data_IF_586568248830
#
_entry.id   IF_586568248830
#
_cell.length_a   1.000
_cell.length_b   1.000
_cell.length_c   1.000
_cell.angle_alpha   90.00
_cell.angle_beta   90.00
_cell.angle_gamma   90.00
#
_symmetry.space_group_name_H-M   'P 1'
#
loop_
_entity.id
_entity.type
_entity.pdbx_description
1 polymer ?
#
# COMPACT_ATOMS: atom_id res chain seq x y z
N UNK A 1 -23.12 -19.26 -33.84
CA UNK A 1 -22.89 -19.49 -32.65
C UNK A 1 -21.95 -19.33 -32.96
N UNK A 2 -21.78 -17.61 -31.90
CA UNK A 2 -20.49 -17.20 -32.39
C UNK A 2 -20.30 -17.14 -30.73
N UNK A 3 -18.22 -17.18 -30.50
CA UNK A 3 -17.53 -17.48 -30.13
C UNK A 3 -18.10 -16.52 -28.32
N UNK A 4 -18.69 -16.81 -27.86
CA UNK A 4 -18.69 -16.98 -26.67
C UNK A 4 -17.99 -17.19 -25.25
N UNK A 5 -16.83 -17.64 -25.30
CA UNK A 5 -16.01 -18.59 -24.22
C UNK A 5 -14.35 -17.45 -24.43
N UNK A 6 -14.53 -16.59 -25.67
CA UNK A 6 -12.88 -15.37 -25.84
C UNK A 6 -13.12 -14.17 -24.77
N UNK A 7 -13.84 -13.76 -24.05
CA UNK A 7 -14.68 -12.43 -24.11
C UNK A 7 -14.64 -12.08 -22.40
N UNK A 8 -13.94 -13.34 -21.69
CA UNK A 8 -13.88 -13.05 -20.58
C UNK A 8 -12.51 -12.88 -19.61
N UNK A 9 -11.46 -13.00 -20.32
CA UNK A 9 -10.23 -12.54 -20.59
C UNK A 9 -9.87 -10.88 -20.62
N UNK A 10 -10.82 -9.98 -21.01
CA UNK A 10 -9.88 -8.78 -21.28
C UNK A 10 -9.88 -7.77 -20.31
N UNK A 11 -9.02 -6.97 -20.13
CA UNK A 11 -8.81 -6.15 -19.27
C UNK A 11 -9.91 -5.26 -19.21
N UNK A 12 -9.63 -3.87 -18.16
CA UNK A 12 -11.20 -2.95 -18.44
C UNK A 12 -10.90 -2.28 -19.72
N UNK A 13 -9.80 -1.62 -19.98
CA UNK A 13 -9.64 -1.25 -21.01
C UNK A 13 -10.87 -1.46 -22.28
N UNK A 14 -10.95 -2.77 -22.76
CA UNK A 14 -11.61 -3.41 -23.53
C UNK A 14 -13.36 -2.37 -23.28
N UNK A 15 -13.45 -2.57 -21.62
CA UNK A 15 -14.82 -2.18 -21.44
C UNK A 15 -14.53 -0.16 -21.31
N UNK A 16 -13.88 0.25 -21.95
CA UNK A 16 -14.03 1.80 -22.06
C UNK A 16 -12.96 2.40 -20.95
N UNK A 17 -12.41 1.43 -19.68
CA UNK A 17 -11.66 2.26 -18.69
C UNK A 17 -10.61 2.45 -19.25
N UNK A 18 -10.04 3.88 -18.40
CA UNK A 18 -8.27 4.49 -19.22
C UNK A 18 -7.73 3.47 -17.83
N UNK A 19 -6.62 3.31 -18.67
CA UNK A 19 -5.33 2.59 -17.76
C UNK A 19 -4.74 3.62 -17.31
N UNK A 20 -4.27 3.77 -15.82
CA UNK A 20 -3.60 4.59 -15.10
C UNK A 20 -2.31 4.26 -14.76
N UNK A 21 -1.13 5.03 -15.41
CA UNK A 21 0.12 4.58 -14.31
C UNK A 21 0.29 5.36 -13.47
N UNK A 22 0.96 5.32 -12.58
CA UNK A 22 1.31 5.85 -11.69
C UNK A 22 2.43 5.65 -11.49
N UNK A 23 3.36 6.72 -11.68
CA UNK A 23 5.01 6.21 -11.01
C UNK A 23 5.09 6.44 -10.00
N UNK A 24 5.74 5.42 -9.55
CA UNK A 24 5.97 5.19 -8.00
C UNK A 24 7.52 5.91 -7.90
N UNK A 25 7.71 7.52 -6.54
CA UNK A 25 8.64 8.37 -6.61
C UNK A 25 9.38 7.78 -5.70
N UNK A 26 10.40 6.71 -6.40
CA UNK A 26 11.11 5.52 -5.14
C UNK A 26 12.21 6.53 -4.86
N UNK A 27 12.82 7.77 -5.61
CA UNK A 27 13.83 8.91 -4.84
C UNK A 27 12.91 9.70 -3.15
N UNK A 28 11.54 9.84 -3.15
CA UNK A 28 11.01 9.97 -1.67
C UNK A 28 10.86 9.34 -0.91
N UNK A 29 11.22 7.29 -1.21
CA UNK A 29 10.79 6.73 -0.20
C UNK A 29 12.70 6.03 0.09
N UNK A 30 13.39 6.18 -0.51
CA UNK A 30 14.53 5.66 -0.90
C UNK A 30 15.83 6.31 0.55
N UNK A 31 15.05 7.68 0.18
CA UNK A 31 15.95 8.94 0.38
C UNK A 31 15.74 8.48 2.25
N UNK A 32 15.04 9.03 2.68
CA UNK A 32 14.38 8.75 4.32
C UNK A 32 15.24 7.18 5.04
N UNK A 33 14.73 6.20 4.12
CA UNK A 33 15.10 5.00 4.38
C UNK A 33 16.56 5.12 4.70
N UNK A 34 17.19 5.18 3.83
CA UNK A 34 19.17 5.10 3.69
C UNK A 34 19.29 6.02 4.58
N UNK A 35 18.57 7.39 4.59
CA UNK A 35 19.19 8.07 5.73
C UNK A 35 18.73 7.61 7.04
N UNK A 36 17.60 6.67 7.42
CA UNK A 36 17.67 5.98 8.32
C UNK A 36 18.54 5.31 8.94
N UNK A 37 19.29 3.97 8.08
CA UNK A 37 20.70 3.32 8.41
C UNK A 37 21.45 4.12 8.97
N UNK A 38 22.23 5.11 8.38
CA UNK A 38 23.27 5.94 9.42
C UNK A 38 22.87 6.07 10.75
N UNK A 39 21.48 6.46 11.80
CA UNK A 39 22.19 6.60 12.66
C UNK A 39 21.52 5.05 13.37
N UNK A 40 21.02 4.54 12.82
CA UNK A 40 21.04 2.71 13.25
C UNK A 40 22.13 2.30 13.39
N UNK A 41 23.48 1.99 12.34
CA UNK A 41 24.65 2.14 12.28
C UNK A 41 25.61 3.27 13.49
N UNK A 42 24.63 4.05 13.86
CA UNK A 42 25.76 4.85 14.94
C UNK A 42 25.46 4.40 16.18
N UNK A 43 23.77 4.07 16.44
CA UNK A 43 23.40 3.73 17.06
C UNK A 43 24.27 2.57 17.77
N UNK A 44 24.57 1.05 17.13
CA UNK A 44 25.28 0.25 17.11
C UNK A 44 27.18 0.71 17.39
N UNK A 45 27.21 1.49 17.16
CA UNK A 45 28.95 2.15 17.13
C UNK A 45 28.75 2.93 18.75
N UNK A 46 27.83 3.39 18.97
CA UNK A 46 27.99 3.84 20.36
C UNK A 46 27.38 2.72 21.53
N UNK A 47 26.82 2.00 21.21
CA UNK A 47 26.64 0.54 22.11
C UNK A 47 27.70 -0.47 22.19
N UNK A 48 28.59 -0.20 21.54
CA UNK A 48 29.76 -1.27 21.57
C UNK A 48 30.83 -0.73 21.85
N UNK A 49 30.97 0.68 21.86
CA UNK A 49 32.39 1.64 22.34
C UNK A 49 31.85 2.22 23.74
N UNK A 50 30.59 2.35 23.87
CA UNK A 50 30.31 2.65 25.58
C UNK A 50 30.36 4.35 25.43
N UNK A 51 30.74 4.47 24.29
CA UNK A 51 30.66 6.34 23.88
C UNK A 51 29.43 7.10 23.23
N UNK A 52 29.39 8.41 24.01
CA UNK A 52 28.03 9.14 24.14
C UNK A 52 26.62 8.37 24.11
N UNK A 53 26.49 7.40 25.39
CA UNK A 53 25.49 6.55 25.59
C UNK A 53 24.00 7.55 25.95
N UNK A 54 24.37 8.74 26.01
CA UNK A 54 23.20 9.76 26.11
C UNK A 54 22.30 9.98 24.95
N UNK A 55 23.27 9.69 23.66
CA UNK A 55 22.58 9.85 22.26
C UNK A 55 22.18 8.39 21.56
N UNK A 56 21.96 7.31 22.61
CA UNK A 56 21.78 6.15 21.88
C UNK A 56 20.19 5.97 21.60
N UNK A 57 19.09 6.63 22.63
CA UNK A 57 17.65 6.62 22.48
C UNK A 57 17.73 7.65 20.65
N UNK A 58 18.15 9.07 21.13
CA UNK A 58 17.64 9.84 20.14
C UNK A 58 18.01 9.05 18.56
N UNK A 59 19.44 8.51 18.36
CA UNK A 59 20.05 7.40 17.61
C UNK A 59 19.08 6.41 17.39
N UNK A 60 18.53 5.39 17.99
CA UNK A 60 17.92 4.46 17.85
C UNK A 60 16.13 5.05 17.38
N UNK A 61 15.54 5.85 18.45
CA UNK A 61 14.37 6.48 17.65
C UNK A 61 14.45 7.30 16.37
N UNK A 62 15.45 7.77 15.84
CA UNK A 62 15.25 8.82 14.85
C UNK A 62 15.73 7.92 13.41
N UNK A 63 16.85 6.85 13.83
CA UNK A 63 16.40 5.94 12.90
C UNK A 63 15.53 4.93 11.68
N UNK A 64 14.12 4.57 13.39
CA UNK A 64 12.80 4.28 13.15
C UNK A 64 11.95 5.01 12.58
N UNK A 65 12.10 6.34 13.14
CA UNK A 65 11.21 7.54 12.45
C UNK A 65 11.61 7.42 11.18
N UNK A 66 12.75 7.96 10.57
CA UNK A 66 13.32 7.94 9.09
C UNK A 66 12.82 6.57 8.39
N UNK A 67 13.04 5.95 8.79
CA UNK A 67 12.21 4.45 8.18
C UNK A 67 10.87 4.41 8.13
N UNK A 68 9.80 4.83 8.73
CA UNK A 68 8.74 5.39 9.18
C UNK A 68 8.34 6.60 8.40
N UNK A 69 9.27 7.21 7.69
CA UNK A 69 8.80 8.13 6.92
C UNK A 69 8.69 7.72 5.53
N UNK A 70 10.18 7.28 4.73
CA UNK A 70 10.27 6.05 3.98
C UNK A 70 8.80 5.50 4.13
N UNK A 71 8.52 4.74 4.65
CA UNK A 71 7.23 3.70 4.22
C UNK A 71 6.20 4.50 4.08
N UNK A 72 5.59 5.47 4.94
CA UNK A 72 4.58 6.23 4.44
C UNK A 72 5.00 6.87 3.04
N UNK A 73 6.14 7.18 2.59
CA UNK A 73 6.23 8.22 1.15
C UNK A 73 5.83 7.12 0.66
N UNK A 74 6.41 5.39 0.72
CA UNK A 74 5.59 4.60 -0.67
C UNK A 74 4.41 4.46 -0.48
N UNK A 75 3.60 4.35 0.46
CA UNK A 75 2.08 3.88 0.07
C UNK A 75 1.41 5.28 0.14
N UNK A 76 1.88 6.25 0.44
CA UNK A 76 1.25 7.72 -0.03
C UNK A 76 0.61 7.93 -1.31
N UNK A 77 1.32 7.49 -2.43
CA UNK A 77 0.35 7.30 -4.00
C UNK A 77 -0.59 6.56 -4.04
N UNK A 78 -0.75 5.00 -3.05
CA UNK A 78 -1.84 3.80 -3.12
C UNK A 78 -2.19 3.70 -2.00
N UNK A 79 -2.90 4.62 -0.96
CA UNK A 79 -3.53 4.40 0.05
C UNK A 79 -4.14 3.09 0.47
N UNK A 80 -4.49 2.55 -0.52
CA UNK A 80 -5.28 1.34 -0.56
C UNK A 80 -4.34 -0.18 0.02
N UNK A 81 -2.89 0.28 0.04
CA UNK A 81 -2.12 -0.88 -0.07
C UNK A 81 -2.13 -0.86 1.08
N UNK A 82 -2.52 -0.82 2.35
CA UNK A 82 -2.07 -0.89 3.55
C UNK A 82 -3.42 -1.72 4.16
N UNK A 83 -4.24 -2.44 2.88
CA UNK A 83 -5.05 -3.42 3.21
C UNK A 83 -4.33 -5.01 2.88
N UNK A 84 -3.30 -5.18 2.63
CA UNK A 84 -1.87 -5.48 3.11
C UNK A 84 -1.62 -5.91 4.25
N UNK A 85 -1.65 -7.35 4.46
CA UNK A 85 -0.70 -7.65 5.48
C UNK A 85 0.85 -7.74 5.65
N UNK A 86 1.76 -7.63 4.81
CA UNK A 86 2.82 -7.45 4.78
C UNK A 86 3.07 -6.21 4.77
N UNK A 87 2.15 -5.04 4.35
CA UNK A 87 2.86 -3.91 4.40
C UNK A 87 2.19 -3.37 5.89
N UNK A 88 1.08 -3.78 6.41
CA UNK A 88 0.29 -3.93 7.89
C UNK A 88 1.39 -3.81 8.63
N UNK A 89 2.05 -5.34 8.76
CA UNK A 89 3.42 -5.38 9.69
C UNK A 89 4.55 -4.55 9.51
N UNK A 90 4.78 -4.62 8.47
CA UNK A 90 5.50 -3.42 8.05
C UNK A 90 5.81 -2.02 9.24
N UNK A 91 4.52 -1.62 9.38
CA UNK A 91 4.16 -0.41 9.98
C UNK A 91 4.25 -0.49 11.58
N UNK A 92 3.62 -1.78 11.75
CA UNK A 92 3.11 -2.68 12.66
C UNK A 92 4.50 -2.87 13.43
N UNK A 93 5.47 -3.28 13.49
CA UNK A 93 6.63 -3.52 13.50
C UNK A 93 7.86 -2.25 14.01
N UNK A 94 7.44 -1.01 13.45
CA UNK A 94 8.07 0.27 13.11
C UNK A 94 7.84 0.91 14.48
N UNK A 95 6.15 0.78 14.64
CA UNK A 95 5.53 0.83 16.42
C UNK A 95 5.78 0.92 17.00
N UNK A 96 6.08 -0.89 17.16
CA UNK A 96 6.29 -1.49 18.28
C UNK A 96 7.93 -1.36 18.73
N UNK A 97 9.30 -0.48 17.44
CA UNK A 97 10.28 -0.45 17.79
C UNK A 97 10.36 0.96 18.70
N UNK A 98 9.51 1.63 17.80
CA UNK A 98 9.35 3.16 18.77
C UNK A 98 9.07 3.05 19.65
N UNK A 99 8.36 1.92 20.51
CA UNK A 99 7.98 1.81 21.31
C UNK A 99 8.64 1.43 22.64
N UNK A 100 9.30 0.64 22.12
CA UNK A 100 10.53 -0.22 22.60
C UNK A 100 11.57 0.68 22.92
N UNK A 101 12.18 2.13 22.26
CA UNK A 101 12.87 2.99 22.62
C UNK A 101 12.15 4.14 23.65
N UNK A 102 11.22 4.04 23.21
CA UNK A 102 10.27 4.80 24.38
C UNK A 102 10.49 4.46 25.84
N UNK A 103 10.56 2.70 25.58
CA UNK A 103 11.07 2.38 27.18
C UNK A 103 12.15 2.22 27.68
N UNK A 104 13.22 1.76 26.33
CA UNK A 104 14.65 2.24 27.27
C UNK A 104 14.89 3.86 27.52
N UNK A 105 14.46 4.51 27.09
CA UNK A 105 14.59 5.92 27.49
C UNK A 105 13.91 6.34 29.11
N UNK A 106 12.85 5.61 29.41
CA UNK A 106 12.58 5.31 30.66
C UNK A 106 12.97 4.46 31.82
N UNK A 107 13.79 3.81 31.71
CA UNK A 107 14.89 2.74 31.91
C UNK A 107 14.38 1.57 32.52
N UNK A 108 13.01 1.47 31.40
CA UNK A 108 12.05 0.20 31.84
C UNK A 108 12.39 -1.03 30.89
N UNK A 109 13.36 -0.77 29.76
CA UNK A 109 13.81 -2.18 28.90
C UNK A 109 14.93 -1.93 28.63
N UNK A 110 16.06 -3.28 28.04
CA UNK A 110 17.27 -3.01 27.82
C UNK A 110 17.60 -2.90 26.46
N UNK A 111 18.76 -1.74 26.44
CA UNK A 111 18.93 -1.04 25.08
C UNK A 111 19.60 -2.49 24.06
N UNK A 112 19.99 -3.28 23.91
CA UNK A 112 20.16 -4.34 23.04
C UNK A 112 18.81 -4.95 22.59
N UNK A 113 17.64 -4.79 23.17
CA UNK A 113 16.22 -5.18 22.51
C UNK A 113 15.81 -4.02 21.67
N UNK A 114 16.06 -2.77 22.30
CA UNK A 114 15.62 -1.75 21.29
C UNK A 114 16.58 -1.33 19.82
N UNK A 115 17.57 -1.62 20.21
CA UNK A 115 18.36 -2.24 18.74
C UNK A 115 17.74 -3.71 17.75
N UNK A 116 17.66 -4.44 18.41
CA UNK A 116 17.27 -5.82 17.90
C UNK A 116 15.59 -5.54 17.37
N UNK A 117 14.80 -4.73 17.77
CA UNK A 117 13.32 -4.05 17.47
C UNK A 117 13.91 -3.46 16.74
N UNK A 118 14.32 -2.41 15.91
CA UNK A 118 15.07 -1.65 15.30
C UNK A 118 15.40 -2.20 13.77
N UNK A 119 16.32 -3.24 14.06
CA UNK A 119 16.43 -4.53 12.66
C UNK A 119 15.36 -5.20 12.35
N UNK A 120 14.34 -5.66 13.74
CA UNK A 120 13.39 -6.52 12.87
C UNK A 120 12.34 -5.31 12.15
N UNK A 121 12.10 -3.98 12.45
CA UNK A 121 11.38 -3.10 11.91
C UNK A 121 12.29 -2.33 10.47
N UNK A 122 13.47 -2.51 10.31
CA UNK A 122 14.30 -2.29 9.07
C UNK A 122 13.96 -3.74 8.05
N UNK A 123 14.05 -4.63 8.13
CA UNK A 123 13.98 -6.13 7.75
C UNK A 123 12.41 -5.56 7.18
N UNK A 124 11.50 -5.67 7.98
CA UNK A 124 10.27 -6.06 7.77
C UNK A 124 9.42 -4.26 7.47
N UNK A 125 10.21 -3.11 6.97
CA UNK A 125 9.83 -2.16 6.08
C UNK A 125 10.52 -2.34 4.89
N UNK A 126 11.48 -3.17 4.92
CA UNK A 126 12.42 -3.41 3.42
C UNK A 126 11.16 -4.64 2.58
N UNK A 127 10.94 -5.39 3.49
CA UNK A 127 9.91 -6.48 2.61
C UNK A 127 8.67 -5.25 2.12
N UNK A 128 7.75 -4.43 3.20
CA UNK A 128 6.76 -3.66 2.57
C UNK A 128 7.13 -3.21 1.54
N UNK A 129 8.29 -2.58 0.97
CA UNK A 129 8.81 -2.07 -0.31
C UNK A 129 9.23 -2.63 -1.24
N UNK A 130 9.83 -3.62 -1.18
CA UNK A 130 9.79 -4.97 -1.85
C UNK A 130 8.58 -5.13 -2.47
N UNK A 131 7.12 -5.28 -1.96
CA UNK A 131 6.12 -5.70 -2.02
C UNK A 131 5.62 -4.35 -3.02
N UNK A 132 6.01 -3.62 -2.63
CA UNK A 132 5.13 -2.48 -2.82
C UNK A 132 6.06 -2.03 -4.78
N UNK A 133 6.78 -1.67 -4.51
CA UNK A 133 7.70 -1.90 -5.66
C UNK A 133 7.89 -2.47 -6.83
N UNK A 134 7.72 -3.65 -6.37
CA UNK A 134 7.23 -5.29 -7.42
C UNK A 134 6.04 -5.54 -7.58
N UNK A 135 4.89 -4.59 -7.32
CA UNK A 135 3.25 -4.64 -7.57
C UNK A 135 3.05 -3.68 -8.84
N UNK A 136 2.58 -4.67 -9.80
CA UNK A 136 2.16 -4.82 -11.45
C UNK A 136 1.39 -3.10 -11.98
N UNK A 137 1.13 -2.05 -10.80
CA UNK A 137 0.31 -1.17 -10.87
C UNK A 137 -0.84 -1.47 -12.01
N UNK A 138 -1.72 -2.15 -11.62
CA UNK A 138 -3.01 -2.55 -12.16
C UNK A 138 -4.25 -1.36 -11.78
N UNK A 139 -4.40 -0.51 -12.49
CA UNK A 139 -4.75 0.55 -11.85
C UNK A 139 -5.80 1.09 -13.15
N UNK A 140 -7.32 0.78 -13.14
CA UNK A 140 -7.95 1.13 -14.24
C UNK A 140 -9.22 2.36 -13.78
N UNK A 141 -9.55 3.37 -14.19
CA UNK A 141 -10.13 4.60 -14.21
C UNK A 141 -11.15 4.89 -15.33
N UNK A 142 -12.57 4.79 -14.60
CA UNK A 142 -14.00 5.23 -16.01
C UNK A 142 -14.12 6.37 -14.90
N UNK A 143 -15.04 7.30 -15.22
CA UNK A 143 -15.69 8.52 -15.04
C UNK A 143 -17.20 8.38 -14.58
N UNK A 144 -17.33 9.14 -13.56
CA UNK A 144 -18.34 8.77 -12.28
C UNK A 144 -19.03 10.11 -12.01
N UNK A 145 -20.43 9.39 -11.65
CA UNK A 145 -21.38 10.45 -11.25
C UNK A 145 -21.41 10.55 -9.68
N UNK A 146 -21.59 12.02 -9.38
CA UNK A 146 -21.72 11.71 -7.52
C UNK A 146 -23.08 11.29 -7.00
N UNK A 147 -24.22 11.25 -8.35
CA UNK A 147 -25.44 10.81 -8.02
C UNK A 147 -25.42 9.14 -8.23
N UNK A 148 -24.48 8.79 -9.51
CA UNK A 148 -24.76 7.14 -9.65
C UNK A 148 -24.07 6.13 -8.36
N UNK A 149 -24.96 5.49 -8.00
CA UNK A 149 -24.50 4.05 -6.90
C UNK A 149 -23.74 3.37 -7.47
N UNK A 150 -22.78 2.39 -6.74
CA UNK A 150 -22.11 1.39 -7.65
C UNK A 150 -22.99 0.36 -7.53
N UNK A 151 -23.18 -0.54 -8.91
CA UNK A 151 -23.68 -1.84 -9.36
C UNK A 151 -23.19 -2.60 -8.15
N UNK A 152 -24.21 -2.88 -7.33
CA UNK A 152 -23.35 -4.12 -6.21
C UNK A 152 -24.39 -5.45 -6.63
N UNK A 153 -24.96 -5.33 -7.64
CA UNK A 153 -25.20 -6.65 -7.94
C UNK A 153 -24.49 -7.24 -9.13
N UNK A 154 -24.16 -6.64 -10.21
CA UNK A 154 -22.62 -7.01 -10.44
C UNK A 154 -21.51 -7.10 -10.26
N UNK A 155 -21.13 -7.64 -8.68
CA UNK A 155 -20.29 -7.30 -8.15
C UNK A 155 -19.82 -9.03 -7.11
N UNK A 156 -20.07 -10.02 -7.67
CA UNK A 156 -19.87 -11.10 -7.23
C UNK A 156 -18.23 -11.36 -6.04
N UNK A 157 -18.35 -11.51 -4.83
CA UNK A 157 -17.95 -11.87 -3.89
C UNK A 157 -17.07 -10.24 -3.51
N UNK A 158 -17.48 -9.68 -3.46
CA UNK A 158 -16.67 -8.09 -2.87
C UNK A 158 -17.51 -7.72 -1.64
N UNK A 159 -16.93 -7.00 -0.59
CA UNK A 159 -16.89 -6.54 0.71
C UNK A 159 -17.54 -4.72 -0.05
N UNK A 160 -18.71 -5.06 0.09
CA UNK A 160 -19.45 -3.53 -0.32
C UNK A 160 -19.49 -2.35 0.66
N UNK A 161 -18.14 -1.62 1.07
CA UNK A 161 -18.44 -0.68 2.24
C UNK A 161 -19.19 0.42 2.13
N UNK A 162 -19.61 1.12 0.93
CA UNK A 162 -20.26 1.91 0.59
C UNK A 162 -20.71 2.17 -1.07
N UNK A 163 -22.00 2.19 -1.16
CA UNK A 163 -22.88 2.53 -2.19
C UNK A 163 -22.61 3.76 -3.22
N UNK A 164 -21.96 4.71 -2.12
CA UNK A 164 -22.26 6.18 -2.69
C UNK A 164 -20.43 6.25 -3.31
N UNK A 165 -20.23 7.27 -3.79
CA UNK A 165 -18.99 8.02 -4.17
C UNK A 165 -18.29 8.06 -2.96
N UNK A 166 -17.48 8.16 -2.50
CA UNK A 166 -16.25 8.53 -1.13
C UNK A 166 -14.97 8.00 -2.22
N UNK A 167 -13.74 8.77 -1.75
CA UNK A 167 -12.45 8.60 -2.15
C UNK A 167 -12.07 7.91 -1.02
N UNK A 168 -12.62 7.30 -0.18
CA UNK A 168 -12.17 5.76 0.48
C UNK A 168 -12.39 4.37 -0.34
N UNK A 169 -11.81 3.71 0.42
CA UNK A 169 -12.71 2.05 -0.09
C UNK A 169 -13.53 2.01 -0.42
N UNK A 170 -14.44 2.01 -1.42
CA UNK A 170 -16.05 1.77 -1.67
C UNK A 170 -16.10 -0.03 -1.69
N UNK A 171 -15.46 -0.25 -2.58
CA UNK A 171 -15.45 -1.79 -1.95
C UNK A 171 -14.26 -2.61 -1.97
N UNK A 172 -14.09 -4.06 -1.99
CA UNK A 172 -12.75 -4.80 -1.65
C UNK A 172 -13.33 -5.87 -1.79
N UNK A 173 -12.26 -6.57 -2.62
CA UNK A 173 -12.54 -8.02 -3.07
C UNK A 173 -11.21 -8.63 -2.52
N UNK A 174 -10.70 -9.65 -2.04
CA UNK A 174 -9.31 -10.24 -1.27
C UNK A 174 -9.51 -11.94 -2.29
N UNK A 175 -8.26 -11.86 -2.83
CA UNK A 175 -8.01 -13.46 -3.22
C UNK A 175 -6.68 -13.81 -2.61
N UNK A 176 -5.84 -13.01 -1.86
CA UNK A 176 -5.45 -13.50 -0.78
C UNK A 176 -4.75 -12.45 -0.03
N UNK A 177 -3.89 -13.02 1.07
CA UNK A 177 -4.20 -11.73 2.34
C UNK A 177 -2.74 -10.62 1.10
N UNK A 178 -2.44 -10.42 0.77
CA UNK A 178 -1.73 -9.71 -0.18
C UNK A 178 -2.16 -9.06 -1.15
N UNK A 179 -3.07 -9.93 -2.17
CA UNK A 179 -3.47 -10.29 -3.13
C UNK A 179 -5.07 -9.69 -3.10
N UNK A 180 -5.28 -8.55 -3.69
CA UNK A 180 -6.65 -7.77 -3.49
C UNK A 180 -6.96 -6.91 -4.58
N UNK A 181 -8.06 -6.56 -4.73
CA UNK A 181 -8.52 -5.31 -5.51
C UNK A 181 -9.54 -4.67 -4.96
N UNK A 182 -9.23 -3.36 -4.60
CA UNK A 182 -10.27 -2.55 -4.32
C UNK A 182 -10.96 -1.37 -5.35
N UNK A 183 -12.45 -1.05 -4.90
CA UNK A 183 -12.56 0.03 -5.79
C UNK A 183 -13.02 1.00 -4.91
N UNK A 184 -12.64 2.57 -5.36
CA UNK A 184 -12.87 3.85 -4.53
C UNK A 184 -12.82 5.21 -5.74
N UNK A 185 -13.31 5.83 -5.08
CA UNK A 185 -13.98 7.24 -5.94
C UNK A 185 -12.47 8.23 -6.36
N UNK A 186 -12.52 8.93 -6.95
CA UNK A 186 -11.32 9.79 -6.94
C UNK A 186 -12.01 11.28 -7.50
N UNK A 187 -10.95 12.38 -6.85
CA UNK A 187 -11.36 13.80 -7.99
C UNK A 187 -10.45 13.68 -8.69
N UNK A 188 -10.58 14.23 -10.05
CA UNK A 188 -9.61 14.51 -11.43
C UNK A 188 -10.12 15.93 -11.83
N UNK A 189 -9.33 16.19 -12.72
CA UNK A 189 -9.14 17.31 -13.59
C UNK A 189 -10.79 17.82 -14.33
N UNK A 190 -11.08 16.57 -14.84
CA UNK A 190 -12.46 16.68 -15.59
C UNK A 190 -13.26 16.12 -15.01
N UNK A 191 -13.24 15.75 -13.56
CA UNK A 191 -14.66 15.50 -12.78
C UNK A 191 -14.57 14.25 -12.03
N UNK A 192 -15.66 13.89 -11.42
CA UNK A 192 -15.35 12.48 -10.82
C UNK A 192 -14.81 11.07 -11.03
N UNK A 193 -14.34 10.56 -10.96
CA UNK A 193 -14.41 9.01 -11.53
C UNK A 193 -14.08 7.81 -10.08
N UNK A 194 -14.25 6.68 -10.88
CA UNK A 194 -13.95 5.26 -9.77
C UNK A 194 -12.85 4.73 -10.33
N UNK A 195 -12.09 4.31 -9.46
CA UNK A 195 -10.89 3.83 -9.82
C UNK A 195 -11.11 1.89 -9.14
N UNK A 196 -10.37 1.17 -10.31
CA UNK A 196 -10.27 0.04 -9.60
C UNK A 196 -8.88 -0.44 -9.98
N UNK A 197 -8.20 -0.75 -8.71
CA UNK A 197 -6.95 -1.08 -8.12
C UNK A 197 -6.76 -2.23 -7.37
N UNK A 198 -5.53 -3.03 -8.33
CA UNK A 198 -5.38 -4.68 -8.18
C UNK A 198 -4.02 -4.33 -7.17
N UNK A 199 -4.08 -5.17 -6.54
CA UNK A 199 -2.40 -4.96 -5.50
C UNK A 199 -1.88 -7.00 -5.35
N UNK A 200 -1.01 -6.72 -5.27
CA UNK A 200 -0.12 -8.01 -4.96
C UNK A 200 -0.02 -9.11 -6.32
N UNK A 201 -0.10 -7.99 -7.41
CA UNK A 201 0.22 -8.88 -8.73
C UNK A 201 1.62 -8.41 -9.24
N UNK A 202 2.55 -9.52 -9.10
CA UNK A 202 3.68 -9.13 -9.48
C UNK A 202 4.32 -8.35 -10.87
N UNK A 203 5.24 -7.60 -10.57
CA UNK A 203 5.59 -7.04 -12.39
C UNK A 203 5.72 -8.03 -13.27
N UNK A 204 5.41 -8.19 -14.59
CA UNK A 204 5.80 -8.89 -15.67
C UNK A 204 4.60 -10.24 -15.73
N UNK A 205 3.82 -10.41 -13.98
CA UNK A 205 2.81 -11.86 -14.07
C UNK A 205 1.30 -11.10 -15.11
N UNK A 206 0.77 -12.24 -15.73
CA UNK A 206 -0.40 -11.94 -16.24
C UNK A 206 -2.18 -12.25 -15.25
N UNK A 207 -2.23 -10.87 -15.21
CA UNK A 207 -3.11 -11.09 -13.74
C UNK A 207 -4.71 -11.83 -14.60
N UNK A 208 -5.33 -12.66 -13.92
CA UNK A 208 -7.02 -13.03 -14.34
C UNK A 208 -7.73 -12.12 -14.00
N UNK A 209 -7.98 -11.39 -14.79
CA UNK A 209 -9.27 -10.64 -14.89
C UNK A 209 -10.64 -10.83 -14.30
N UNK A 210 -10.63 -12.64 -14.66
CA UNK A 210 -11.85 -13.42 -13.96
C UNK A 210 -11.94 -13.23 -12.86
N UNK A 211 -10.98 -13.49 -11.86
CA UNK A 211 -10.94 -13.15 -10.23
C UNK A 211 -11.52 -12.15 -9.57
N UNK A 212 -12.30 -11.14 -10.17
CA UNK A 212 -12.87 -9.97 -10.11
C UNK A 212 -14.26 -9.92 -9.79
N UNK A 213 -14.57 -11.07 -11.06
CA UNK A 213 -16.59 -11.30 -10.91
C UNK A 213 -17.01 -10.09 -10.73
N UNK A 214 -16.67 -8.50 -11.76
CA UNK A 214 -17.32 -8.13 -12.13
C UNK A 214 -17.54 -7.97 -13.47
N UNK A 215 -18.87 -7.24 -13.59
CA UNK A 215 -19.43 -6.85 -14.76
C UNK A 215 -18.92 -5.72 -15.29
N UNK A 216 -18.10 -5.15 -15.79
CA UNK A 216 -17.30 -3.97 -15.76
C UNK A 216 -18.34 -2.98 -17.00
N UNK A 217 -19.49 -3.63 -18.11
CA UNK A 217 -19.69 -2.88 -18.60
C UNK A 217 -21.29 -2.30 -18.07
N UNK A 218 -21.60 -2.52 -16.64
CA UNK A 218 -22.46 -1.55 -15.97
C UNK A 218 -21.64 -0.47 -15.00
N UNK A 219 -20.69 -0.28 -15.56
CA UNK A 219 -19.58 1.17 -14.87
C UNK A 219 -18.92 1.85 -15.61
N UNK A 220 -19.89 1.50 -16.72
CA UNK A 220 -19.77 3.11 -17.66
C UNK A 220 -21.26 3.77 -17.81
N UNK A 221 -21.40 5.28 -17.11
CA UNK A 221 -22.07 6.27 -17.52
C UNK A 221 -22.36 6.16 -18.74
N UNK A 222 -23.34 6.02 -19.74
CA UNK A 222 -23.74 6.80 -20.95
C UNK A 222 -24.09 7.82 -20.51
N UNK A 223 -24.06 8.91 -21.06
CA UNK A 223 -24.20 9.94 -21.51
C UNK A 223 -25.65 10.08 -21.60
N UNK A 224 -26.77 10.51 -21.01
CA UNK A 224 -28.15 10.81 -21.97
C UNK A 224 -27.86 11.78 -22.07
#
# INVERSE_FOLDING_TARGET
MVDMVRARDASPEHFGWEKIELKPNAGSVLLPLSWGLLPLALTLIVYFTQTGMDLINFLGAGAVILMLVGGIGAVSTRQGIFNSLTVGLGFFFSCLSLFAWLMVANNNFEVEWGIASSFLAFVMIFRTLDFIFKDANLIYQTNWSAKSRLPTESMTDWDIRSRRFTQNTMALKRFDKDSFAQIYGVRTKQGLAIRLDAFGVRMGERFDFRLLGLDLTEFIIEDE
#
